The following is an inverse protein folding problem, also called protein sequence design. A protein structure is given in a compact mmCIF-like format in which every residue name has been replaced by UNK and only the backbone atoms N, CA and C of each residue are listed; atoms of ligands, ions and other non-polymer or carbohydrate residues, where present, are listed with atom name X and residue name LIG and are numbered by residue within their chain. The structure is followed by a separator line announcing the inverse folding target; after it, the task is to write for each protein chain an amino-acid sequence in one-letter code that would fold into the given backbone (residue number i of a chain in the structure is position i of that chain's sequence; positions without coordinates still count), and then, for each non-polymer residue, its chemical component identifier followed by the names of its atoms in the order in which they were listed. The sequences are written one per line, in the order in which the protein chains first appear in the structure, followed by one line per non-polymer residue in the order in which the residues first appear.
data_IF_489207058871
#
_entry.id   IF_489207058871
#
_cell.length_a   1.000
_cell.length_b   1.000
_cell.length_c   1.000
_cell.angle_alpha   90.00
_cell.angle_beta   90.00
_cell.angle_gamma   90.00
#
_symmetry.space_group_name_H-M   'P 1'
#
loop_
_entity.id
_entity.type
_entity.pdbx_description
1 polymer ?
#
# COMPACT_ATOMS: atom_id res chain seq x y z
N UNK A 1 -44.77 37.38 47.63
CA UNK A 1 -45.91 36.65 47.80
C UNK A 1 -45.67 35.39 48.25
N UNK A 2 -46.63 34.95 49.28
CA UNK A 2 -45.91 33.78 49.87
C UNK A 2 -46.96 32.50 50.22
N UNK A 3 -46.49 31.50 49.91
CA UNK A 3 -46.71 30.11 50.17
C UNK A 3 -47.32 29.17 49.30
N UNK A 4 -47.18 27.67 49.31
CA UNK A 4 -46.81 26.66 50.43
C UNK A 4 -47.33 24.96 49.60
N UNK A 5 -46.44 24.49 49.95
CA UNK A 5 -46.79 23.00 50.87
C UNK A 5 -48.51 22.41 49.60
N UNK A 6 -47.76 20.86 49.56
CA UNK A 6 -47.52 19.50 49.85
C UNK A 6 -48.44 18.13 49.71
N UNK A 7 -47.87 16.92 49.93
CA UNK A 7 -48.47 16.00 49.99
C UNK A 7 -49.70 15.56 49.15
N UNK A 8 -49.98 14.51 49.22
CA UNK A 8 -49.67 12.89 49.67
C UNK A 8 -49.24 11.49 48.75
N UNK A 9 -49.16 10.54 49.25
CA UNK A 9 -48.92 9.24 48.81
C UNK A 9 -50.41 8.66 48.79
N UNK A 10 -50.91 7.19 47.97
CA UNK A 10 -51.64 6.54 48.72
C UNK A 10 -50.69 4.93 47.72
N UNK A 11 -51.01 4.16 48.63
CA UNK A 11 -50.42 2.57 48.40
C UNK A 11 -51.76 1.53 48.38
N UNK A 12 -52.08 0.66 47.95
CA UNK A 12 -52.88 -0.49 47.86
C UNK A 12 -53.68 -0.66 46.76
N UNK A 13 -53.82 -2.20 46.48
CA UNK A 13 -53.36 -3.45 47.04
C UNK A 13 -54.21 -4.56 45.90
N UNK A 14 -53.62 -5.64 46.05
CA UNK A 14 -54.02 -7.10 45.36
C UNK A 14 -54.86 -7.07 44.64
N UNK A 15 -55.08 -8.31 43.58
CA UNK A 15 -54.22 -9.70 43.49
C UNK A 15 -55.29 -10.37 42.62
N UNK A 16 -54.93 -11.82 42.26
CA UNK A 16 -55.50 -13.17 41.76
C UNK A 16 -55.72 -13.02 40.23
N UNK A 17 -54.30 -14.18 39.83
CA UNK A 17 -55.01 -15.56 38.88
C UNK A 17 -55.08 -14.76 37.42
N UNK A 18 -54.69 -15.75 36.58
CA UNK A 18 -53.62 -16.74 36.43
C UNK A 18 -53.05 -17.45 34.57
N UNK A 19 -52.61 -18.19 34.76
CA UNK A 19 -51.51 -18.66 34.32
C UNK A 19 -52.12 -19.09 32.80
N UNK A 20 -51.03 -19.21 31.89
CA UNK A 20 -51.34 -20.06 30.91
C UNK A 20 -50.69 -20.01 29.33
N UNK A 21 -49.97 -18.98 29.04
CA UNK A 21 -49.08 -18.50 27.64
C UNK A 21 -47.58 -19.18 27.28
N UNK A 22 -48.01 -20.63 26.80
CA UNK A 22 -46.64 -21.39 26.81
C UNK A 22 -46.61 -21.09 24.91
N UNK A 23 -46.22 -20.07 24.31
CA UNK A 23 -45.02 -20.27 23.03
C UNK A 23 -43.92 -20.00 23.17
N UNK A 24 -43.30 -20.83 23.48
CA UNK A 24 -41.43 -20.92 23.17
C UNK A 24 -41.36 -20.04 21.35
N UNK A 25 -41.06 -18.99 22.00
CA UNK A 25 -40.16 -18.18 20.23
C UNK A 25 -38.93 -18.24 20.69
N UNK A 26 -38.50 -19.20 20.86
CA UNK A 26 -36.50 -19.34 21.08
C UNK A 26 -36.20 -18.28 20.28
N UNK A 27 -35.77 -17.20 20.64
CA UNK A 27 -34.77 -16.53 19.99
C UNK A 27 -33.77 -16.73 19.87
N UNK A 28 -32.99 -16.90 18.56
CA UNK A 28 -31.87 -17.62 17.98
C UNK A 28 -30.66 -16.93 18.09
N UNK A 29 -29.34 -17.32 18.68
CA UNK A 29 -28.74 -16.85 19.66
C UNK A 29 -27.62 -15.69 18.84
N UNK A 30 -28.30 -15.86 17.56
CA UNK A 30 -27.33 -14.78 16.61
C UNK A 30 -28.12 -13.44 16.43
N UNK A 31 -29.25 -13.18 17.18
CA UNK A 31 -29.67 -11.70 17.24
C UNK A 31 -29.32 -10.82 18.41
N UNK A 32 -28.96 -11.57 19.01
CA UNK A 32 -28.16 -10.45 20.23
C UNK A 32 -26.95 -10.38 19.65
N UNK A 33 -25.94 -10.83 18.69
CA UNK A 33 -24.80 -10.10 17.74
C UNK A 33 -25.22 -8.86 17.30
N UNK A 34 -26.04 -8.56 16.95
CA UNK A 34 -26.87 -7.74 15.80
C UNK A 34 -27.14 -6.10 16.55
N UNK A 35 -26.93 -6.28 18.28
CA UNK A 35 -26.94 -4.88 19.00
C UNK A 35 -25.66 -4.31 19.46
N UNK A 36 -24.52 -5.22 19.76
CA UNK A 36 -23.44 -4.90 19.95
C UNK A 36 -22.27 -3.87 18.64
N UNK A 37 -22.81 -3.81 17.80
CA UNK A 37 -22.14 -3.22 16.40
C UNK A 37 -22.89 -2.10 16.14
N UNK A 38 -22.84 -0.96 17.02
CA UNK A 38 -22.84 0.61 16.77
C UNK A 38 -21.24 0.96 15.89
N UNK A 39 -20.93 1.23 14.55
CA UNK A 39 -19.51 1.73 13.92
C UNK A 39 -19.18 2.69 15.14
N UNK A 40 -18.31 2.05 16.02
CA UNK A 40 -17.80 3.46 16.20
C UNK A 40 -16.42 3.36 15.37
N UNK A 41 -15.78 4.74 14.75
CA UNK A 41 -15.68 5.43 13.98
C UNK A 41 -14.20 5.16 14.32
N UNK A 42 -13.27 4.17 13.36
CA UNK A 42 -11.97 4.02 13.78
C UNK A 42 -11.09 5.71 13.95
N UNK A 43 -11.13 6.10 15.01
CA UNK A 43 -10.40 7.44 15.34
C UNK A 43 -8.76 7.36 15.45
N UNK A 44 -8.27 6.21 15.60
CA UNK A 44 -6.98 5.85 15.79
C UNK A 44 -6.18 5.66 14.56
N UNK A 45 -5.28 6.74 14.20
CA UNK A 45 -4.42 6.49 13.16
C UNK A 45 -3.37 5.66 12.85
N UNK A 46 -3.45 4.26 12.11
CA UNK A 46 -2.33 3.70 11.78
C UNK A 46 -1.49 3.41 12.58
N UNK A 47 -1.23 2.37 12.74
CA UNK A 47 0.77 2.41 13.67
C UNK A 47 1.61 2.52 12.46
N UNK A 48 2.42 3.18 12.16
CA UNK A 48 3.47 2.74 11.16
C UNK A 48 4.15 1.74 11.38
N UNK A 49 4.28 0.86 10.72
CA UNK A 49 4.99 -0.47 11.57
C UNK A 49 6.68 -0.13 11.82
N UNK A 50 6.97 -0.99 12.32
CA UNK A 50 8.27 -1.09 12.72
C UNK A 50 8.83 -1.26 11.29
N UNK A 51 9.88 -0.91 10.90
CA UNK A 51 10.50 -1.01 9.68
C UNK A 51 11.18 -2.54 9.65
N UNK A 52 11.27 -3.60 10.42
CA UNK A 52 11.49 -4.93 10.71
C UNK A 52 10.31 -5.88 10.02
N UNK A 53 8.93 -5.21 10.18
CA UNK A 53 7.92 -5.91 10.24
C UNK A 53 7.44 -5.28 8.85
N UNK A 54 7.41 -4.61 8.07
CA UNK A 54 7.18 -3.55 7.03
C UNK A 54 7.50 -4.79 5.73
N UNK A 55 6.93 -4.79 4.74
CA UNK A 55 7.06 -4.75 3.66
C UNK A 55 7.06 -3.57 2.98
N UNK A 56 8.29 -2.84 2.70
CA UNK A 56 8.53 -1.63 2.10
C UNK A 56 8.74 -1.08 0.72
N UNK A 57 8.01 -0.82 0.24
CA UNK A 57 7.42 -0.37 -0.97
C UNK A 57 8.51 1.11 -1.30
N UNK A 58 9.36 1.48 -2.01
CA UNK A 58 9.92 2.48 -2.46
C UNK A 58 9.68 2.80 -3.57
N UNK A 59 8.61 3.97 -4.46
CA UNK A 59 8.23 3.91 -5.76
C UNK A 59 8.85 5.47 -5.94
N UNK A 60 9.28 5.18 -7.38
CA UNK A 60 9.31 6.80 -7.84
C UNK A 60 8.73 7.74 -8.19
N UNK A 61 8.62 9.05 -7.93
CA UNK A 61 7.56 10.04 -8.67
C UNK A 61 6.84 9.60 -10.38
N UNK A 62 7.83 9.40 -11.09
CA UNK A 62 7.42 9.20 -12.80
C UNK A 62 7.06 8.21 -12.67
N UNK A 63 6.63 6.70 -11.68
CA UNK A 63 5.91 5.45 -12.08
C UNK A 63 4.66 5.80 -11.42
N UNK A 64 5.28 6.67 -10.07
CA UNK A 64 3.45 6.75 -9.27
C UNK A 64 2.23 7.52 -10.34
N UNK A 65 2.79 8.62 -10.66
CA UNK A 65 2.26 9.89 -11.35
C UNK A 65 3.04 9.91 -13.00
N UNK A 66 2.27 10.35 -13.61
CA UNK A 66 2.24 10.53 -14.85
C UNK A 66 3.16 12.10 -14.96
N UNK A 67 4.35 11.95 -15.38
CA UNK A 67 5.21 13.39 -15.42
C UNK A 67 5.52 13.37 -16.71
N UNK A 68 5.20 13.21 -17.79
CA UNK A 68 5.95 12.48 -19.19
C UNK A 68 6.30 13.87 -19.44
N UNK A 69 5.27 14.91 -19.62
CA UNK A 69 5.39 16.24 -20.58
C UNK A 69 6.65 16.93 -19.46
N UNK A 70 6.56 17.09 -17.90
CA UNK A 70 7.99 17.47 -17.36
C UNK A 70 8.98 16.63 -17.86
N UNK A 71 9.12 15.20 -17.57
CA UNK A 71 10.12 15.21 -17.86
C UNK A 71 10.66 15.65 -19.58
N UNK A 72 9.97 16.22 -20.37
CA UNK A 72 10.72 16.57 -21.42
C UNK A 72 11.07 17.81 -21.53
N UNK A 73 10.31 18.67 -20.79
CA UNK A 73 10.83 20.05 -20.37
C UNK A 73 12.24 20.07 -19.82
N UNK A 74 12.39 19.37 -18.87
CA UNK A 74 13.96 18.84 -18.22
C UNK A 74 14.66 18.35 -19.04
N UNK A 75 14.53 17.86 -20.05
CA UNK A 75 15.34 17.12 -21.29
C UNK A 75 15.48 17.95 -22.23
N UNK A 76 14.69 18.89 -22.53
CA UNK A 76 14.88 19.82 -23.65
C UNK A 76 15.35 21.06 -23.41
N UNK A 77 14.36 21.82 -22.08
CA UNK A 77 15.11 22.91 -21.65
C UNK A 77 15.51 23.57 -20.20
N UNK A 78 16.00 22.25 -19.78
CA UNK A 78 16.88 22.04 -18.53
C UNK A 78 15.95 22.62 -17.51
N UNK A 79 17.69 22.18 -16.29
CA UNK A 79 16.55 22.61 -15.04
C UNK A 79 15.82 23.86 -14.31
N UNK A 80 16.32 24.93 -14.63
CA UNK A 80 15.45 26.19 -14.68
C UNK A 80 13.80 26.09 -14.98
N UNK A 81 13.52 26.01 -16.23
CA UNK A 81 12.22 25.87 -17.20
C UNK A 81 11.16 24.85 -16.08
N UNK A 82 12.12 23.55 -16.18
CA UNK A 82 11.65 22.55 -15.49
C UNK A 82 10.99 23.32 -13.92
N UNK A 83 11.55 23.76 -13.46
CA UNK A 83 11.27 24.11 -11.85
C UNK A 83 9.95 25.27 -11.66
N UNK A 84 10.46 26.26 -13.27
CA UNK A 84 9.43 27.07 -13.23
C UNK A 84 8.00 26.83 -14.07
N UNK A 85 7.97 25.70 -14.87
CA UNK A 85 6.76 25.02 -15.35
C UNK A 85 6.07 24.25 -13.45
N UNK A 86 7.03 23.32 -13.11
CA UNK A 86 5.95 23.19 -11.83
C UNK A 86 5.72 23.90 -10.40
N UNK A 87 6.26 24.99 -10.82
CA UNK A 87 6.03 26.31 -10.25
C UNK A 87 4.32 26.79 -10.39
N UNK A 88 4.50 27.30 -11.64
CA UNK A 88 3.30 27.34 -12.35
C UNK A 88 1.94 26.89 -12.30
N UNK A 89 2.30 25.55 -12.08
CA UNK A 89 1.35 24.12 -12.03
C UNK A 89 1.01 23.81 -11.19
N UNK A 90 1.76 24.35 -10.13
CA UNK A 90 2.07 23.33 -8.20
C UNK A 90 0.64 23.36 -7.99
N UNK A 91 -0.95 23.80 -8.10
CA UNK A 91 -1.98 23.27 -8.03
C UNK A 91 -2.49 22.43 -8.48
N UNK A 92 -2.07 21.93 -9.93
CA UNK A 92 -2.76 20.99 -11.05
C UNK A 92 -2.11 19.73 -10.54
N UNK A 93 -3.04 18.75 -9.98
CA UNK A 93 -2.53 17.53 -9.37
C UNK A 93 -1.88 16.53 -11.17
N UNK A 94 -1.06 15.78 -11.22
CA UNK A 94 -0.60 14.70 -11.79
C UNK A 94 -1.80 13.97 -12.07
N UNK A 95 -1.35 13.01 -12.97
CA UNK A 95 -2.67 11.97 -13.65
C UNK A 95 -1.93 11.13 -13.09
N UNK A 96 -2.78 9.63 -12.53
CA UNK A 96 -1.80 8.36 -12.14
C UNK A 96 -0.85 7.90 -13.10
N UNK A 97 0.13 6.96 -12.49
CA UNK A 97 0.93 7.05 -13.31
C UNK A 97 0.91 5.30 -13.55
N UNK A 98 2.24 4.40 -13.96
CA UNK A 98 2.19 2.71 -14.28
C UNK A 98 2.08 2.28 -12.80
N UNK A 99 2.30 2.51 -11.74
CA UNK A 99 2.55 2.26 -10.38
C UNK A 99 1.25 2.02 -9.60
N UNK A 100 0.51 3.42 -9.63
CA UNK A 100 -0.77 3.79 -9.33
C UNK A 100 -1.68 3.39 -8.71
N UNK A 101 -2.12 2.19 -9.60
CA UNK A 101 -3.35 0.85 -9.09
C UNK A 101 -2.63 -0.16 -8.29
N UNK A 102 -1.44 -0.55 -8.20
CA UNK A 102 -0.60 -1.24 -7.34
C UNK A 102 -0.23 -0.35 -6.13
N UNK A 103 0.13 0.53 -5.68
CA UNK A 103 0.10 1.35 -4.82
C UNK A 103 -1.36 1.41 -4.06
N UNK A 104 -2.55 1.44 -4.49
CA UNK A 104 -3.84 1.86 -4.05
C UNK A 104 -4.46 -0.07 -3.60
N UNK A 105 -3.43 -0.62 -4.70
CA UNK A 105 -3.85 -2.46 -4.14
C UNK A 105 -3.22 -2.43 -2.57
N UNK A 106 -1.93 -1.99 -2.21
CA UNK A 106 -1.27 -2.14 -1.49
C UNK A 106 -2.61 -1.70 0.08
N UNK A 107 -2.48 -0.41 -0.32
CA UNK A 107 -3.67 0.30 0.65
C UNK A 107 -4.65 -0.17 1.12
N UNK A 108 -5.49 -0.73 -0.18
CA UNK A 108 -6.24 -1.73 0.35
C UNK A 108 -6.03 -2.92 1.02
N UNK A 109 -4.81 -3.53 1.08
CA UNK A 109 -4.72 -5.07 1.80
C UNK A 109 -4.03 -4.42 3.14
N UNK A 110 -3.72 -3.12 3.44
CA UNK A 110 -3.39 -2.70 4.83
C UNK A 110 -4.92 -2.70 5.15
N UNK A 111 -5.87 -2.03 4.59
CA UNK A 111 -7.05 -1.48 5.12
C UNK A 111 -8.02 -3.20 5.51
N UNK A 112 -7.71 -3.90 4.43
CA UNK A 112 -8.60 -5.25 5.25
C UNK A 112 -8.24 -5.69 6.01
N UNK A 113 -6.68 -5.84 6.25
CA UNK A 113 -5.85 -6.29 7.25
C UNK A 113 -5.89 -5.85 8.55
N UNK A 114 -6.35 -4.34 8.65
CA UNK A 114 -7.04 -3.68 9.74
C UNK A 114 -8.29 -3.72 10.44
N UNK A 115 -8.72 -4.56 9.54
CA UNK A 115 -10.30 -4.92 10.02
C UNK A 115 -10.14 -6.23 10.49
N UNK A 116 -9.87 -7.07 10.12
CA UNK A 116 -9.51 -8.33 10.44
C UNK A 116 -8.70 -8.28 11.52
N UNK A 117 -7.66 -7.68 12.06
CA UNK A 117 -6.77 -7.72 12.69
C UNK A 117 -6.49 -6.38 13.37
N UNK A 118 -7.58 -5.70 14.43
CA UNK A 118 -6.88 -3.97 14.80
C UNK A 118 -5.80 -3.78 15.50
N UNK A 119 -5.16 -4.92 15.73
CA UNK A 119 -4.34 -4.80 16.92
C UNK A 119 -2.89 -4.75 15.89
N UNK A 120 -2.38 -5.26 14.83
CA UNK A 120 -1.64 -5.47 14.23
C UNK A 120 -1.02 -3.82 13.01
N UNK A 121 0.41 -4.31 13.75
CA UNK A 121 0.73 -3.17 12.23
C UNK A 121 0.58 -3.07 11.17
N UNK A 122 0.53 -2.19 9.92
CA UNK A 122 0.43 -2.47 8.83
C UNK A 122 1.74 -3.46 7.83
N UNK A 123 0.90 -3.86 7.13
CA UNK A 123 1.90 -4.88 6.31
C UNK A 123 2.86 -3.91 5.47
N UNK A 124 2.44 -2.99 4.68
CA UNK A 124 3.25 -2.06 3.61
C UNK A 124 3.23 -0.58 3.89
N UNK A 125 4.20 -0.69 3.94
CA UNK A 125 5.16 0.93 3.64
C UNK A 125 5.24 1.03 2.26
N UNK A 126 4.61 2.04 1.98
CA UNK A 126 4.87 2.96 1.05
C UNK A 126 5.79 4.26 1.07
N UNK A 127 6.69 4.25 0.17
CA UNK A 127 7.75 5.50 -0.03
C UNK A 127 7.71 6.14 -1.07
N UNK A 128 7.44 6.91 -1.08
CA UNK A 128 8.01 8.04 -2.17
C UNK A 128 9.04 8.47 -2.65
N UNK A 129 9.81 8.03 -3.16
CA UNK A 129 11.56 8.58 -3.58
C UNK A 129 10.90 9.55 -5.13
N UNK A 130 12.34 10.65 -4.84
CA UNK A 130 11.83 11.47 -5.99
C UNK A 130 13.25 11.73 -6.10
N UNK A 131 13.65 12.42 -7.51
CA UNK A 131 15.09 12.87 -7.68
C UNK A 131 14.36 14.61 -7.71
N UNK A 132 13.66 14.98 -7.81
CA UNK A 132 13.43 16.49 -8.25
C UNK A 132 13.79 17.02 -7.15
N UNK A 133 14.02 18.83 -7.33
CA UNK A 133 14.55 19.66 -6.79
C UNK A 133 12.95 19.97 -5.75
N UNK A 134 13.62 20.39 -4.43
CA UNK A 134 12.52 20.54 -3.10
C UNK A 134 11.88 21.12 -3.94
N UNK A 135 11.26 22.54 -4.44
CA UNK A 135 10.79 23.11 -4.92
C UNK A 135 9.60 22.54 -5.83
N UNK A 136 9.78 21.02 -6.12
CA UNK A 136 8.97 20.40 -6.90
C UNK A 136 7.96 19.54 -6.22
N UNK A 137 8.45 19.47 -4.24
CA UNK A 137 7.56 18.84 -3.28
C UNK A 137 6.13 19.03 -3.47
N UNK A 138 5.89 20.25 -3.43
CA UNK A 138 4.25 21.10 -3.02
C UNK A 138 3.57 20.18 -3.98
N UNK A 139 3.61 20.18 -5.27
CA UNK A 139 2.94 19.59 -6.77
C UNK A 139 2.58 18.15 -6.19
N UNK A 140 3.43 17.75 -6.00
CA UNK A 140 3.65 16.09 -5.69
C UNK A 140 2.76 15.71 -4.13
N UNK A 141 2.99 16.71 -3.30
CA UNK A 141 1.70 16.61 -2.13
C UNK A 141 0.67 17.10 -2.60
N UNK A 142 0.41 17.94 -3.45
CA UNK A 142 -1.22 18.22 -3.76
C UNK A 142 -1.69 17.31 -4.00
N UNK A 143 -0.83 16.15 -5.58
CA UNK A 143 -1.24 15.66 -6.10
C UNK A 143 -1.22 14.42 -4.89
N UNK A 144 -0.69 14.00 -4.40
CA UNK A 144 -1.01 12.67 -3.23
C UNK A 144 -2.38 12.72 -2.53
N UNK A 145 -2.57 14.01 -1.82
CA UNK A 145 -3.74 14.88 -1.18
C UNK A 145 -4.76 14.42 -1.77
N UNK A 146 -4.47 14.99 -3.38
CA UNK A 146 -5.88 15.23 -4.51
C UNK A 146 -6.34 13.36 -4.73
N UNK A 147 -5.41 13.12 -4.83
CA UNK A 147 -5.55 11.14 -5.09
C UNK A 147 -5.67 10.47 -3.85
N UNK A 148 -6.20 11.37 -2.36
CA UNK A 148 -6.09 10.30 -1.31
C UNK A 148 -4.76 9.32 -1.27
N UNK A 149 -4.02 9.28 -1.48
CA UNK A 149 -3.01 8.51 -1.13
C UNK A 149 -2.25 8.56 0.15
N UNK A 150 -2.48 7.17 0.68
CA UNK A 150 -1.98 7.01 2.19
C UNK A 150 -0.30 6.60 1.88
N UNK A 151 0.54 8.16 1.78
CA UNK A 151 1.92 7.73 1.68
C UNK A 151 2.53 9.10 2.93
N UNK A 152 2.86 8.19 3.50
CA UNK A 152 3.27 9.24 4.90
C UNK A 152 4.63 9.75 5.02
N UNK A 153 5.40 9.09 3.89
CA UNK A 153 6.87 8.88 4.24
C UNK A 153 7.25 9.36 2.60
N UNK A 154 8.13 10.70 2.44
CA UNK A 154 8.23 11.39 0.95
C UNK A 154 9.82 11.81 1.00
N UNK A 155 10.83 11.54 0.02
CA UNK A 155 12.46 11.25 -0.02
C UNK A 155 12.53 12.16 -1.34
N UNK A 156 13.56 13.14 -1.16
CA UNK A 156 13.94 14.11 -1.98
C UNK A 156 15.62 14.16 -1.87
N UNK A 157 15.58 13.11 -3.36
CA UNK A 157 17.35 12.83 -3.39
C UNK A 157 18.40 14.58 -4.30
N UNK A 158 17.60 15.12 -4.69
CA UNK A 158 17.40 16.73 -5.21
C UNK A 158 18.98 16.18 -6.64
N UNK A 159 18.48 14.88 -7.28
CA UNK A 159 19.37 14.41 -8.59
C UNK A 159 20.35 13.19 -7.73
N UNK A 160 20.83 12.95 -6.56
CA UNK A 160 21.89 12.22 -6.06
C UNK A 160 21.01 10.82 -6.48
N UNK A 161 21.94 9.90 -6.33
CA UNK A 161 21.82 8.60 -5.97
C UNK A 161 20.70 7.99 -4.73
N UNK A 162 19.69 7.13 -5.19
CA UNK A 162 18.63 7.28 -3.93
C UNK A 162 19.13 6.00 -3.18
N UNK A 163 19.93 5.59 -3.38
CA UNK A 163 20.33 4.53 -2.07
C UNK A 163 20.71 4.30 -0.85
N UNK A 164 21.26 5.30 -0.56
CA UNK A 164 21.21 6.07 0.93
C UNK A 164 19.98 5.77 1.45
N UNK A 165 19.19 6.44 0.89
CA UNK A 165 17.49 6.44 1.03
C UNK A 165 17.29 5.14 1.33
N UNK A 166 16.87 4.19 0.43
CA UNK A 166 16.45 3.35 0.06
C UNK A 166 16.81 1.83 1.27
N UNK A 167 18.61 2.22 1.71
CA UNK A 167 19.12 1.84 2.41
C UNK A 167 18.74 1.94 3.94
N UNK A 168 18.32 3.35 4.41
CA UNK A 168 17.92 3.61 5.31
C UNK A 168 16.43 3.45 5.94
N UNK A 169 15.62 3.29 4.67
CA UNK A 169 14.17 3.03 4.57
C UNK A 169 14.47 1.27 5.08
N UNK A 170 14.93 0.41 5.23
CA UNK A 170 14.92 -0.53 4.60
C UNK A 170 14.10 -1.15 3.22
N UNK A 171 14.22 -0.72 2.32
CA UNK A 171 13.94 -0.80 1.27
C UNK A 171 13.78 -2.45 0.61
N UNK A 172 12.60 -3.20 0.52
CA UNK A 172 12.47 -4.40 0.10
C UNK A 172 11.98 -4.05 -1.37
N UNK A 173 11.69 -3.42 -1.82
CA UNK A 173 11.45 -3.27 -3.53
C UNK A 173 11.35 -1.77 -3.70
N UNK A 174 12.22 -1.62 -4.65
CA UNK A 174 12.11 -0.35 -5.34
C UNK A 174 11.96 -0.39 -6.56
N UNK A 175 10.76 0.57 -7.22
CA UNK A 175 9.93 0.33 -8.67
C UNK A 175 10.36 1.87 -8.82
N UNK A 176 10.99 2.12 -10.18
CA UNK A 176 11.23 3.10 -10.66
C UNK A 176 11.30 3.39 -12.25
N UNK A 177 11.53 4.55 -13.29
CA UNK A 177 11.36 5.01 -14.49
C UNK A 177 12.47 4.96 -14.85
N UNK A 178 13.41 5.10 -13.99
CA UNK A 178 14.90 5.13 -14.17
C UNK A 178 15.36 4.08 -14.73
N UNK A 179 16.16 3.49 -15.29
CA UNK A 179 17.31 2.22 -15.42
C UNK A 179 18.19 2.12 -14.61
N UNK A 180 18.81 3.37 -14.85
CA UNK A 180 19.90 3.60 -14.29
C UNK A 180 20.13 3.48 -12.51
N UNK A 181 19.01 4.03 -12.00
CA UNK A 181 18.83 4.50 -10.61
C UNK A 181 18.57 2.50 -10.13
N UNK A 182 17.62 1.97 -11.06
CA UNK A 182 17.10 0.18 -10.85
C UNK A 182 18.45 -0.20 -10.82
N UNK A 183 19.50 0.12 -11.54
CA UNK A 183 20.61 -1.14 -11.62
C UNK A 183 21.66 0.04 -10.61
N UNK A 184 21.59 1.02 -9.65
CA UNK A 184 22.24 0.97 -8.68
C UNK A 184 22.04 0.47 -7.69
N UNK A 185 20.18 0.40 -7.55
CA UNK A 185 19.60 -0.62 -6.16
C UNK A 185 19.90 -2.06 -6.40
N UNK A 186 20.24 -2.53 -7.28
CA UNK A 186 20.14 -3.97 -7.42
C UNK A 186 21.75 -4.64 -7.44
N UNK A 187 22.53 -3.49 -7.84
CA UNK A 187 24.21 -3.87 -7.39
C UNK A 187 24.42 -3.47 -6.00
N UNK A 188 23.33 -3.09 -4.90
CA UNK A 188 23.19 -2.68 -3.74
C UNK A 188 22.51 -3.66 -2.94
N UNK A 189 22.25 -4.68 -3.56
CA UNK A 189 21.44 -5.93 -3.12
C UNK A 189 20.27 -5.53 -2.77
N UNK A 190 19.54 -4.44 -3.20
CA UNK A 190 18.04 -3.93 -3.50
C UNK A 190 17.08 -4.64 -4.72
N UNK A 191 16.05 -5.31 -3.65
CA UNK A 191 15.21 -5.80 -4.94
C UNK A 191 14.85 -4.53 -5.63
N UNK A 192 14.51 -4.70 -7.18
CA UNK A 192 14.22 -2.88 -7.70
C UNK A 192 14.13 -4.20 -9.43
N UNK A 193 12.84 -3.15 -9.88
CA UNK A 193 12.44 -3.18 -11.03
C UNK A 193 12.01 -1.74 -11.72
N UNK A 194 12.69 -1.52 -12.88
CA UNK A 194 11.89 -0.80 -14.14
C UNK A 194 10.94 -0.63 -14.61
N UNK A 195 9.89 0.00 -14.50
CA UNK A 195 8.35 0.13 -14.73
C UNK A 195 8.45 1.17 -15.94
N UNK A 196 7.85 0.76 -17.51
CA UNK A 196 7.60 1.61 -18.12
C UNK A 196 6.19 2.08 -18.30
N UNK A 197 5.88 3.20 -18.73
CA UNK A 197 4.92 3.55 -18.70
C UNK A 197 3.93 3.52 -20.13
N UNK A 198 2.91 2.67 -20.34
CA UNK A 198 2.20 2.05 -21.50
C UNK A 198 1.75 3.48 -22.09
N UNK A 199 1.52 3.24 -23.67
CA UNK A 199 0.76 3.87 -24.20
C UNK A 199 -0.86 4.05 -23.86
N UNK A 200 -0.96 3.04 -23.66
CA UNK A 200 -2.38 2.63 -23.09
C UNK A 200 -2.78 2.38 -21.54
N UNK A 201 -2.73 2.88 -20.65
CA UNK A 201 -2.99 2.29 -19.55
C UNK A 201 -3.97 1.12 -19.20
N UNK A 202 -4.05 0.06 -19.18
CA UNK A 202 -5.03 -1.14 -18.81
C UNK A 202 -5.33 -0.72 -17.37
N UNK A 203 -6.67 -0.99 -17.52
CA UNK A 203 -7.52 -0.98 -16.03
C UNK A 203 -7.27 -1.54 -15.80
N UNK A 204 -6.64 -1.84 -14.16
CA UNK A 204 -6.26 -2.99 -13.52
C UNK A 204 -6.91 -3.05 -11.75
N UNK A 205 -7.77 -3.80 -11.75
CA UNK A 205 -7.78 -3.74 -9.63
C UNK A 205 -6.96 -2.76 -8.61
N UNK A 206 -7.90 -1.82 -8.43
CA UNK A 206 -7.02 -0.93 -6.87
C UNK A 206 -7.62 -1.35 -5.87
N UNK A 207 -8.43 -2.04 -5.47
CA UNK A 207 -9.05 -2.89 -4.37
C UNK A 207 -8.19 -4.46 -3.85
N UNK A 208 -7.53 -4.97 -5.26
CA UNK A 208 -6.98 -6.79 -5.09
C UNK A 208 -5.56 -6.59 -5.57
N UNK A 209 -5.02 -6.84 -4.49
CA UNK A 209 -3.31 -7.20 -5.09
C UNK A 209 -3.36 -8.64 -5.37
N UNK A 210 -2.81 -8.85 -6.78
CA UNK A 210 -2.51 -10.30 -7.09
C UNK A 210 -1.00 -10.53 -7.41
N UNK A 211 -1.27 -11.35 -6.95
CA UNK A 211 0.55 -12.02 -6.83
C UNK A 211 0.61 -13.26 -7.37
N UNK A 212 1.72 -13.01 -8.52
CA UNK A 212 1.85 -14.63 -9.33
C UNK A 212 3.12 -14.98 -8.72
N UNK A 213 3.38 -16.45 -8.14
CA UNK A 213 4.80 -16.96 -8.02
C UNK A 213 4.87 -17.67 -9.22
N UNK A 214 6.00 -17.34 -9.51
CA UNK A 214 6.76 -17.85 -10.56
C UNK A 214 7.75 -19.48 -9.91
N UNK A 215 7.67 -20.18 -8.94
CA UNK A 215 7.91 -21.22 -8.22
C UNK A 215 9.36 -21.42 -7.77
N UNK A 216 10.05 -20.69 -8.78
CA UNK A 216 11.19 -21.03 -9.59
C UNK A 216 12.91 -21.09 -8.88
N UNK A 217 12.62 -19.66 -7.34
CA UNK A 217 14.08 -19.61 -6.68
C UNK A 217 13.32 -19.51 -5.37
N UNK A 218 11.98 -19.70 -4.89
CA UNK A 218 11.56 -19.01 -3.38
C UNK A 218 10.89 -20.48 -2.52
N UNK A 219 10.33 -20.98 -3.61
CA UNK A 219 9.35 -22.21 -3.04
C UNK A 219 9.74 -23.70 -3.79
N UNK A 220 11.17 -23.81 -4.28
CA UNK A 220 11.75 -24.98 -4.51
C UNK A 220 12.70 -25.13 -4.80
N UNK A 221 13.95 -25.60 -4.65
CA UNK A 221 15.78 -25.91 -4.46
C UNK A 221 16.30 -24.90 -5.51
N UNK A 222 17.06 -23.96 -5.00
CA UNK A 222 18.30 -22.93 -5.94
C UNK A 222 19.44 -23.91 -6.81
N UNK A 223 18.96 -24.80 -7.23
CA UNK A 223 19.67 -25.85 -8.11
C UNK A 223 19.70 -25.59 -9.31
N UNK A 224 19.09 -24.91 -9.86
CA UNK A 224 18.70 -24.21 -11.34
C UNK A 224 19.28 -23.37 -11.49
N UNK A 225 19.03 -22.14 -9.89
CA UNK A 225 19.77 -21.11 -10.11
C UNK A 225 21.35 -21.11 -10.05
N UNK A 226 22.01 -22.01 -9.41
CA UNK A 226 23.38 -22.29 -9.24
C UNK A 226 23.88 -22.66 -10.21
N UNK A 227 23.35 -23.54 -11.17
CA UNK A 227 23.76 -23.98 -12.55
C UNK A 227 24.22 -22.70 -13.68
N UNK A 228 23.07 -21.95 -13.55
CA UNK A 228 22.90 -20.87 -14.34
C UNK A 228 24.13 -19.68 -13.89
N UNK A 229 24.32 -19.73 -12.61
CA UNK A 229 25.61 -18.76 -12.48
C UNK A 229 26.59 -19.10 -12.44
N UNK A 230 26.76 -20.67 -12.03
CA UNK A 230 28.48 -21.45 -12.29
C UNK A 230 28.48 -21.37 -13.77
N UNK A 231 27.73 -22.05 -14.93
CA UNK A 231 28.16 -22.44 -16.22
C UNK A 231 27.24 -21.96 -17.34
N UNK A 232 26.50 -20.58 -17.00
CA UNK A 232 25.70 -20.22 -18.31
C UNK A 232 24.58 -21.21 -18.60
N UNK A 233 23.47 -20.23 -19.55
CA UNK A 233 22.64 -20.14 -19.60
C UNK A 233 22.01 -21.88 -20.87
N UNK A 234 23.25 -21.65 -21.51
CA UNK A 234 23.33 -23.36 -22.31
C UNK A 234 22.91 -24.52 -21.35
N UNK A 235 24.25 -24.29 -20.21
CA UNK A 235 23.95 -25.72 -19.33
C UNK A 235 22.53 -25.54 -18.30
N UNK A 236 21.86 -24.33 -18.04
CA UNK A 236 20.29 -24.52 -17.79
C UNK A 236 19.89 -25.03 -18.40
N UNK A 237 19.51 -24.81 -19.69
CA UNK A 237 18.51 -25.69 -20.52
C UNK A 237 18.56 -27.49 -20.71
N UNK A 238 20.75 -27.30 -20.76
CA UNK A 238 20.54 -28.88 -20.68
C UNK A 238 19.97 -29.63 -19.35
N UNK A 239 20.05 -28.89 -17.91
CA UNK A 239 19.81 -29.42 -16.72
C UNK A 239 18.07 -29.28 -17.14
N UNK A 240 17.15 -28.47 -17.43
CA UNK A 240 16.01 -28.38 -17.26
C UNK A 240 15.21 -29.13 -17.57
N UNK A 241 15.93 -29.52 -19.46
CA UNK A 241 15.73 -30.41 -20.15
C UNK A 241 15.70 -32.22 -19.48
N UNK A 242 16.93 -32.35 -19.09
CA UNK A 242 16.96 -33.47 -18.46
C UNK A 242 16.46 -33.44 -17.22
N UNK A 243 15.88 -32.52 -16.32
CA UNK A 243 14.92 -32.81 -14.93
C UNK A 243 13.54 -32.28 -15.01
N UNK A 244 12.77 -32.00 -16.52
CA UNK A 244 11.64 -31.99 -16.46
C UNK A 244 10.50 -32.84 -16.15
N UNK A 245 10.67 -34.19 -15.46
CA UNK A 245 10.10 -35.04 -15.24
C UNK A 245 10.27 -35.52 -13.92
N UNK A 246 11.24 -34.75 -13.14
CA UNK A 246 11.79 -34.54 -11.77
C UNK A 246 11.01 -33.82 -10.69
N UNK A 247 9.90 -34.05 -10.06
CA UNK A 247 9.69 -33.25 -8.96
C UNK A 247 10.97 -32.27 -8.27
N UNK A 248 10.31 -31.07 -8.02
CA UNK A 248 12.02 -29.82 -7.62
C UNK A 248 11.46 -30.53 -6.07
N UNK A 249 12.41 -30.50 -5.58
CA UNK A 249 12.75 -31.23 -4.18
C UNK A 249 12.52 -30.01 -3.08
N UNK A 250 12.26 -30.34 -2.05
CA UNK A 250 11.76 -29.22 -1.27
C UNK A 250 12.87 -28.96 0.01
#
# INVERSE_FOLDING_TARGET
MSLNNGQTLTISGHDLTRNGSSSSSSRAPWEDARTVLKPSTPTRKPKPPKPENAVTIAVSSRVLFNMEKEQQIYEQQGMEDYIKYQVEHEAEPFSPGPAFSFVKALEAVNTQLRELYPESEELFDVVLMTNNHAYVGLRLINTINHHKLFIERFCMTGGNSPIGYLKAYHTNLYLSADSGKVREALEEGIAAATMFTPEKMTEVSETQLRVAFDGDAVLFSDESERIYKAHGLDKFFEHEKAHENKPLDH
#
